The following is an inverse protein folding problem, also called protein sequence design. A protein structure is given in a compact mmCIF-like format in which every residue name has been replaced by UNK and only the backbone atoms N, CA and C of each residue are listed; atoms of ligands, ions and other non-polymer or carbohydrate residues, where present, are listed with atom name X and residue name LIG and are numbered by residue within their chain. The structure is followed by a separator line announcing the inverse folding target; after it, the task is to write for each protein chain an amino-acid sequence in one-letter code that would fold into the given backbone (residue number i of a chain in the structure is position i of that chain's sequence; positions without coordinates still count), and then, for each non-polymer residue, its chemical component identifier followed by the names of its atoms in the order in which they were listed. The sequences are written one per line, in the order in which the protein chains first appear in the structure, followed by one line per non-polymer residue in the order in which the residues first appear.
data_IF_507032971822
#
_entry.id   IF_507032971822
#
_cell.length_a   1.000
_cell.length_b   1.000
_cell.length_c   1.000
_cell.angle_alpha   90.00
_cell.angle_beta   90.00
_cell.angle_gamma   90.00
#
_symmetry.space_group_name_H-M   'P 1'
#
loop_
_entity.id
_entity.type
_entity.pdbx_description
1 polymer ?
#
# COMPACT_ATOMS: atom_id res chain seq x y z
N UNK A 1 -17.86 -27.43 -2.57
CA UNK A 1 -16.58 -27.26 -3.13
C UNK A 1 -16.53 -25.47 -1.84
N UNK A 2 -15.15 -24.92 -1.67
CA UNK A 2 -15.40 -24.05 -0.67
C UNK A 2 -14.66 -22.70 -1.32
N UNK A 3 -15.10 -21.86 -1.69
CA UNK A 3 -15.49 -20.64 -2.68
C UNK A 3 -14.30 -19.61 -1.94
N UNK A 4 -13.03 -19.40 -1.90
CA UNK A 4 -12.29 -18.21 -1.30
C UNK A 4 -12.56 -16.68 -2.08
N UNK A 5 -13.02 -15.90 -1.16
CA UNK A 5 -13.26 -14.62 -1.76
C UNK A 5 -12.05 -13.70 -1.64
N UNK A 6 -11.53 -13.22 -2.33
CA UNK A 6 -10.27 -12.33 -2.08
C UNK A 6 -10.70 -10.44 -2.63
N UNK A 7 -10.40 -9.76 -1.41
CA UNK A 7 -10.83 -8.90 -2.24
C UNK A 7 -9.15 -7.74 -1.46
N UNK A 8 -9.30 -6.56 -2.25
CA UNK A 8 -8.20 -5.96 -1.81
C UNK A 8 -8.87 -4.41 -1.18
N UNK A 9 -8.17 -4.34 -0.11
CA UNK A 9 -7.95 -2.70 0.75
C UNK A 9 -7.13 -1.97 -0.31
N UNK A 10 -7.53 -0.66 -0.39
CA UNK A 10 -6.53 -0.03 -0.78
C UNK A 10 -6.26 1.71 -0.56
N UNK A 11 -5.12 2.22 -0.29
CA UNK A 11 -5.08 3.28 0.17
C UNK A 11 -4.32 4.08 -0.37
N UNK A 12 -4.69 5.49 -0.23
CA UNK A 12 -3.43 6.54 -1.32
C UNK A 12 -2.74 7.30 0.28
N UNK A 13 -1.35 6.69 -0.17
CA UNK A 13 -0.48 7.97 0.82
C UNK A 13 0.35 9.03 -0.05
N UNK A 14 -0.11 9.98 0.62
CA UNK A 14 0.73 11.28 0.11
C UNK A 14 1.86 11.47 0.64
N UNK A 15 3.26 11.38 -0.20
CA UNK A 15 4.41 12.00 0.77
C UNK A 15 4.81 12.85 0.03
N UNK A 16 5.33 14.59 1.36
CA UNK A 16 6.02 15.19 1.05
C UNK A 16 6.78 15.32 0.30
N UNK A 17 7.38 16.92 -0.47
CA UNK A 17 8.46 16.75 -1.36
C UNK A 17 9.74 16.20 -0.40
N UNK A 18 9.55 16.48 1.21
CA UNK A 18 10.99 17.33 1.67
C UNK A 18 11.21 15.73 2.33
N UNK A 19 10.54 14.74 2.26
CA UNK A 19 10.85 13.29 2.36
C UNK A 19 11.85 12.85 1.00
N UNK A 20 13.10 12.19 2.13
CA UNK A 20 14.02 11.46 1.21
C UNK A 20 13.90 10.26 0.61
N UNK A 21 14.36 9.47 -0.71
CA UNK A 21 14.34 8.63 -0.81
C UNK A 21 14.15 6.87 0.01
N UNK A 22 15.30 7.74 0.94
CA UNK A 22 15.35 6.44 2.38
C UNK A 22 14.07 6.79 2.82
N UNK A 23 13.60 7.71 3.46
CA UNK A 23 12.50 7.86 4.38
C UNK A 23 11.31 7.38 3.28
N UNK A 24 11.06 7.25 2.29
CA UNK A 24 10.03 6.72 1.40
C UNK A 24 10.14 5.12 1.62
N UNK A 25 11.26 4.98 1.17
CA UNK A 25 11.54 3.63 1.11
C UNK A 25 11.29 3.02 2.72
N UNK A 26 11.49 3.50 3.48
CA UNK A 26 11.08 2.71 4.66
C UNK A 26 10.01 2.57 4.71
N UNK A 27 9.35 4.00 5.04
CA UNK A 27 7.85 3.99 5.15
C UNK A 27 7.16 3.05 4.57
N UNK A 28 7.18 2.77 3.47
CA UNK A 28 6.50 1.98 2.10
C UNK A 28 6.95 -0.01 3.10
N UNK A 29 8.42 0.35 3.33
CA UNK A 29 8.94 -0.88 4.13
C UNK A 29 8.14 -1.54 5.62
N UNK A 30 7.49 -0.22 6.27
CA UNK A 30 7.09 -0.57 7.56
C UNK A 30 5.77 -1.04 7.16
N UNK A 31 5.28 -0.47 6.32
CA UNK A 31 3.61 -0.88 5.81
C UNK A 31 3.46 -2.47 5.51
N UNK A 32 4.80 -2.61 4.91
CA UNK A 32 4.86 -3.75 3.74
C UNK A 32 4.84 -5.31 5.65
N UNK A 33 5.70 -4.22 6.39
CA UNK A 33 6.00 -5.55 7.17
C UNK A 33 4.86 -5.68 8.51
N UNK A 34 3.94 -4.35 9.16
CA UNK A 34 3.57 -4.23 9.90
C UNK A 34 2.27 -4.37 9.95
N UNK A 35 1.53 -4.03 8.16
CA UNK A 35 -0.03 -3.81 8.00
C UNK A 35 -0.24 -5.19 6.84
N UNK A 36 1.38 -5.40 6.21
CA UNK A 36 0.67 -6.51 4.95
C UNK A 36 0.81 -5.43 3.94
N UNK A 37 0.85 -4.61 3.95
CA UNK A 37 0.79 -3.59 2.85
C UNK A 37 1.60 -3.85 1.56
N UNK A 38 1.06 -3.61 0.20
CA UNK A 38 2.04 -3.63 -0.96
C UNK A 38 1.75 -2.57 -1.65
N UNK A 39 2.85 -2.27 -2.58
CA UNK A 39 2.90 -0.68 -3.05
C UNK A 39 2.40 -1.36 -4.41
N UNK A 40 1.09 -0.76 -4.65
CA UNK A 40 0.48 -1.15 -5.88
C UNK A 40 0.82 -0.03 -7.02
N UNK A 41 0.96 0.94 -7.07
CA UNK A 41 1.61 2.38 -7.56
C UNK A 41 2.11 3.41 -7.15
N UNK A 42 3.04 3.97 -7.81
CA UNK A 42 3.96 5.18 -7.54
C UNK A 42 3.77 6.19 -8.43
N UNK A 43 3.18 7.40 -7.95
CA UNK A 43 3.58 8.51 -9.07
C UNK A 43 4.10 9.76 -8.44
N UNK A 44 5.02 10.84 -9.47
CA UNK A 44 6.06 11.47 -8.88
C UNK A 44 5.38 12.55 -9.35
N UNK A 45 5.15 13.87 -8.67
CA UNK A 45 4.86 15.30 -9.52
C UNK A 45 5.93 15.93 -9.55
N UNK A 46 5.67 17.02 -10.29
CA UNK A 46 7.04 17.80 -10.42
C UNK A 46 7.25 18.61 -9.36
N UNK A 47 6.73 19.07 -8.11
CA UNK A 47 7.34 19.35 -7.02
C UNK A 47 8.24 18.34 -6.20
N UNK A 48 7.55 17.36 -6.41
CA UNK A 48 9.09 16.60 -5.71
C UNK A 48 7.64 15.63 -4.95
N UNK A 49 6.78 16.04 -4.62
CA UNK A 49 5.68 15.20 -3.91
C UNK A 49 5.39 13.90 -4.86
N UNK A 50 4.76 12.51 -4.02
CA UNK A 50 4.56 11.68 -4.38
C UNK A 50 3.06 11.19 -3.98
N UNK A 51 2.65 10.30 -4.80
CA UNK A 51 1.63 10.03 -4.14
C UNK A 51 1.60 7.91 -4.41
N UNK A 52 1.30 7.40 -3.10
CA UNK A 52 1.76 6.16 -3.53
C UNK A 52 -0.01 5.44 -3.13
N UNK A 53 -0.19 4.20 -3.95
CA UNK A 53 -1.01 3.01 -3.86
C UNK A 53 -0.73 2.22 -3.01
N UNK A 54 -1.10 1.76 -1.70
CA UNK A 54 -0.75 0.63 -1.18
C UNK A 54 -2.07 -0.21 -1.36
N UNK A 55 -2.12 -1.36 -1.35
CA UNK A 55 -3.05 -2.39 -1.42
C UNK A 55 -2.52 -3.72 -0.24
N UNK A 56 -3.79 -4.24 0.51
CA UNK A 56 -3.59 -5.41 1.42
C UNK A 56 -4.32 -6.52 0.66
N UNK A 57 -4.08 -7.57 0.41
CA UNK A 57 -5.18 -8.53 0.44
C UNK A 57 -5.97 -9.20 1.55
N UNK A 58 -7.36 -8.80 1.44
CA UNK A 58 -8.03 -9.60 2.13
C UNK A 58 -8.92 -10.69 2.11
N UNK A 59 -8.64 -11.93 2.83
CA UNK A 59 -9.00 -12.91 2.86
C UNK A 59 -10.03 -13.56 3.45
N UNK A 60 -11.65 -13.35 2.81
CA UNK A 60 -12.64 -13.88 3.30
C UNK A 60 -13.06 -15.34 3.17
N UNK A 61 -13.40 -16.38 3.95
CA UNK A 61 -14.28 -17.27 3.77
C UNK A 61 -15.64 -17.69 3.70
N UNK A 62 -16.31 -18.01 3.70
CA UNK A 62 -17.98 -18.30 3.97
C UNK A 62 -17.76 -18.75 4.91
N UNK A 63 -18.96 -17.91 5.87
CA UNK A 63 -19.56 -18.62 7.19
C UNK A 63 -20.49 -19.98 6.82
N UNK A 64 -20.85 -20.93 7.53
CA UNK A 64 -21.37 -21.75 7.42
C UNK A 64 -22.62 -21.27 7.75
#
# INVERSE_FOLDING_TARGET
MTVRRVEYEVERVRLGRHLSRNAVRQLLTDHAEYGGWELARLRRYRDGTRDAWIRRKIIRFPRR
#
